data_IF_956896993452
#
_entry.id   IF_956896993452
#
_cell.length_a   1.000
_cell.length_b   1.000
_cell.length_c   1.000
_cell.angle_alpha   90.00
_cell.angle_beta   90.00
_cell.angle_gamma   90.00
#
_symmetry.space_group_name_H-M   'P 1'
#
loop_
_entity.id
_entity.type
_entity.pdbx_description
1 polymer ?
#
# COMPACT_ATOMS: atom_id res chain seq x y z
N UNK A 1 -14.11 -10.08 -27.56
CA UNK A 1 -13.68 -10.87 -26.98
C UNK A 1 -12.54 -10.87 -27.31
N UNK A 2 -11.78 -9.89 -26.10
CA UNK A 2 -10.31 -9.37 -26.69
C UNK A 2 -9.70 -10.66 -25.75
N UNK A 3 -9.08 -11.53 -26.77
CA UNK A 3 -7.74 -12.30 -25.83
C UNK A 3 -6.61 -11.45 -25.78
N UNK A 4 -6.71 -11.53 -24.35
CA UNK A 4 -4.74 -11.07 -23.98
C UNK A 4 -4.35 -12.91 -24.19
N UNK A 5 -3.45 -12.61 -24.56
CA UNK A 5 -2.19 -13.66 -25.28
C UNK A 5 -1.19 -13.78 -23.40
N UNK A 6 -1.43 -15.48 -23.34
CA UNK A 6 -0.35 -15.24 -21.83
C UNK A 6 0.89 -14.47 -21.79
N UNK A 7 1.82 -14.10 -22.82
CA UNK A 7 2.84 -12.86 -22.91
C UNK A 7 2.02 -11.80 -22.03
N UNK A 8 0.98 -11.25 -22.87
CA UNK A 8 0.59 -9.70 -22.50
C UNK A 8 0.19 -9.92 -20.73
N UNK A 9 -0.86 -10.54 -19.81
CA UNK A 9 -0.77 -11.12 -18.88
C UNK A 9 0.46 -11.27 -18.21
N UNK A 10 1.71 -12.00 -18.42
CA UNK A 10 3.00 -11.85 -17.75
C UNK A 10 3.79 -10.33 -17.85
N UNK A 11 3.71 -9.81 -18.86
CA UNK A 11 4.10 -8.53 -18.56
C UNK A 11 2.95 -7.70 -17.75
N UNK A 12 2.17 -7.61 -18.13
CA UNK A 12 1.47 -6.80 -17.22
C UNK A 12 1.25 -7.17 -15.27
N UNK A 13 1.78 -8.48 -15.42
CA UNK A 13 2.40 -8.74 -14.02
C UNK A 13 3.37 -8.41 -13.57
N UNK A 14 4.73 -8.06 -14.29
CA UNK A 14 5.77 -8.32 -14.25
C UNK A 14 5.95 -6.61 -14.09
N UNK A 15 4.89 -5.60 -14.65
CA UNK A 15 5.20 -3.97 -14.41
C UNK A 15 4.45 -3.85 -12.82
N UNK A 16 3.46 -4.87 -12.44
CA UNK A 16 2.73 -4.68 -11.24
C UNK A 16 4.03 -4.89 -9.96
N UNK A 17 4.32 -5.70 -10.45
CA UNK A 17 5.59 -6.50 -9.24
C UNK A 17 6.24 -5.10 -9.16
N UNK A 18 7.03 -4.56 -10.19
CA UNK A 18 7.72 -3.14 -10.34
C UNK A 18 7.45 -1.77 -9.57
N UNK A 19 6.00 -1.57 -9.81
CA UNK A 19 5.64 -0.83 -8.53
C UNK A 19 5.18 -1.26 -7.60
N UNK A 20 5.05 -1.99 -7.20
CA UNK A 20 4.76 -2.58 -5.57
C UNK A 20 6.22 -2.83 -4.95
N UNK A 21 7.75 -3.23 -6.03
CA UNK A 21 8.62 -2.95 -5.20
C UNK A 21 9.13 -1.45 -5.29
N UNK A 22 9.13 -0.86 -6.21
CA UNK A 22 9.42 0.72 -6.24
C UNK A 22 8.57 1.65 -4.94
N UNK A 23 7.29 1.05 -4.48
CA UNK A 23 7.05 1.19 -3.86
C UNK A 23 7.15 1.34 -2.52
N UNK A 24 7.51 0.01 -1.96
CA UNK A 24 8.51 -0.83 -0.93
C UNK A 24 9.53 0.12 -0.59
N UNK A 25 10.61 0.17 -1.96
CA UNK A 25 11.75 0.97 -1.40
C UNK A 25 11.89 2.14 -1.42
N UNK A 26 10.55 2.85 -1.67
CA UNK A 26 10.56 4.18 -1.32
C UNK A 26 9.85 4.68 0.45
N UNK A 27 8.95 3.67 0.72
CA UNK A 27 8.23 3.58 1.86
C UNK A 27 8.95 3.04 3.27
N UNK A 28 10.42 2.07 2.62
CA UNK A 28 10.90 1.27 3.31
C UNK A 28 12.40 3.01 3.92
N UNK A 29 12.61 3.53 2.82
CA UNK A 29 13.36 4.57 2.75
C UNK A 29 12.63 5.88 3.62
N UNK A 30 11.06 6.24 3.58
CA UNK A 30 10.49 6.95 4.43
C UNK A 30 10.53 6.46 5.94
N UNK A 31 10.82 5.35 6.54
CA UNK A 31 10.30 4.78 7.64
C UNK A 31 11.84 5.02 8.62
N UNK A 32 12.88 4.46 7.64
CA UNK A 32 14.31 4.41 8.61
C UNK A 32 14.86 6.05 8.06
N UNK A 33 14.19 6.52 7.63
CA UNK A 33 14.67 8.01 8.10
C UNK A 33 13.70 8.87 9.10
N UNK A 34 12.56 8.28 9.07
CA UNK A 34 11.73 9.30 10.13
C UNK A 34 12.61 9.15 11.28
N UNK A 35 12.00 10.66 11.89
CA UNK A 35 12.13 11.09 12.95
C UNK A 35 11.20 11.03 14.36
N UNK A 36 10.16 10.51 13.96
CA UNK A 36 8.88 10.29 14.58
C UNK A 36 8.64 8.91 14.80
N UNK A 37 9.03 7.55 14.46
CA UNK A 37 8.94 6.27 14.14
C UNK A 37 8.88 5.72 15.77
N UNK A 38 8.32 5.14 16.36
CA UNK A 38 8.50 4.44 17.54
C UNK A 38 10.24 3.46 17.62
N UNK A 39 10.39 3.49 18.90
CA UNK A 39 11.34 2.36 18.94
C UNK A 39 11.28 1.15 19.14
N UNK A 40 9.99 1.19 18.97
CA UNK A 40 9.33 -0.74 18.73
C UNK A 40 9.36 -1.05 17.51
N UNK A 41 9.10 0.10 16.66
CA UNK A 41 9.55 0.21 14.87
C UNK A 41 10.44 0.23 14.91
N UNK A 42 11.32 0.55 15.15
CA UNK A 42 13.14 0.84 14.74
C UNK A 42 13.64 -0.39 15.31
N UNK A 43 13.34 -1.12 16.36
CA UNK A 43 13.70 -2.67 16.57
C UNK A 43 13.65 -3.66 15.09
N UNK A 44 12.15 -3.43 15.25
CA UNK A 44 11.36 -4.77 14.06
C UNK A 44 11.76 -4.18 12.78
N UNK A 45 11.95 -2.67 12.20
CA UNK A 45 12.86 -2.14 11.24
C UNK A 45 14.16 -3.09 11.08
N UNK A 46 15.12 -2.92 12.12
CA UNK A 46 16.27 -3.46 12.33
C UNK A 46 16.37 -5.18 11.22
N UNK A 47 15.36 -5.89 11.57
CA UNK A 47 15.36 -7.52 11.13
C UNK A 47 14.25 -7.52 9.64
N UNK A 48 15.35 -7.67 8.68
CA UNK A 48 14.67 -8.37 7.47
C UNK A 48 13.59 -8.55 6.65
N UNK A 49 13.47 -9.66 7.93
CA UNK A 49 12.31 -10.81 7.45
C UNK A 49 10.84 -9.71 8.21
N UNK A 50 11.25 -8.86 9.32
CA UNK A 50 10.04 -8.36 9.50
C UNK A 50 9.95 -6.32 9.39
N UNK A 51 10.76 -6.18 8.59
CA UNK A 51 10.72 -5.01 7.64
C UNK A 51 9.71 -5.23 6.57
N UNK A 52 10.21 -6.40 5.71
CA UNK A 52 9.59 -6.48 4.42
C UNK A 52 7.83 -7.13 4.93
N UNK A 53 7.87 -7.46 5.95
CA UNK A 53 6.34 -7.45 6.31
C UNK A 53 5.57 -6.95 7.29
N UNK A 54 6.12 -5.53 7.44
CA UNK A 54 5.51 -4.35 7.87
C UNK A 54 5.36 -3.62 6.58
N UNK A 55 6.03 -3.89 5.26
CA UNK A 55 5.84 -2.78 4.43
C UNK A 55 4.62 -4.01 3.69
N UNK A 56 4.73 -4.82 3.73
CA UNK A 56 3.10 -5.50 3.41
C UNK A 56 2.10 -4.97 3.88
N UNK A 57 2.25 -4.88 5.16
CA UNK A 57 1.40 -4.68 5.91
C UNK A 57 0.55 -2.98 5.70
N UNK A 58 1.77 -2.37 5.51
CA UNK A 58 1.31 -1.01 5.17
C UNK A 58 0.64 -1.06 3.97
N UNK A 59 1.09 -1.97 3.01
CA UNK A 59 0.29 -1.90 1.62
C UNK A 59 -1.07 -2.77 1.58
N UNK A 60 -1.38 -3.48 2.69
CA UNK A 60 -2.39 -4.03 2.46
C UNK A 60 -3.47 -3.11 3.42
N UNK A 61 -3.56 -2.53 4.30
CA UNK A 61 -4.02 -1.84 5.21
C UNK A 61 -4.33 -0.46 4.44
N UNK A 62 -3.66 -0.04 3.39
CA UNK A 62 -3.74 1.05 2.88
C UNK A 62 -4.69 0.72 1.57
N UNK A 63 -4.86 -0.68 0.75
CA UNK A 63 -5.58 -0.83 -0.27
C UNK A 63 -7.15 -0.77 0.21
N UNK A 64 -7.10 -1.92 1.59
CA UNK A 64 -8.63 -2.00 2.56
C UNK A 64 -8.80 -0.41 2.96
N UNK A 65 -7.93 0.79 3.22
CA UNK A 65 -8.50 1.80 3.79
C UNK A 65 -9.22 2.21 2.37
N UNK A 66 -8.50 2.37 1.33
CA UNK A 66 -9.25 3.07 0.57
C UNK A 66 -9.66 2.65 -1.01
N UNK A 67 -9.95 1.29 -0.57
CA UNK A 67 -10.82 0.30 -1.58
C UNK A 67 -12.68 1.39 -1.22
N UNK A 68 -13.19 1.19 -2.28
CA UNK A 68 -14.64 1.64 -2.45
C UNK A 68 -15.74 0.51 -1.46
N UNK A 69 -16.00 1.11 -0.46
CA UNK A 69 -17.17 0.13 -0.03
C UNK A 69 -18.40 0.78 -0.84
N UNK A 70 -19.12 -0.15 -1.03
CA UNK A 70 -20.60 0.09 -1.12
C UNK A 70 -21.03 0.54 -0.42
N UNK A 71 -22.38 1.97 -0.68
CA UNK A 71 -23.21 2.07 0.32
C UNK A 71 -23.93 1.02 0.69
N UNK A 72 -23.71 1.25 2.06
CA UNK A 72 -24.57 0.38 3.02
C UNK A 72 -23.60 -0.13 4.00
N UNK A 73 -22.57 -0.18 4.18
CA UNK A 73 -21.49 -1.84 5.17
C UNK A 73 -20.94 -0.62 6.02
N UNK A 74 -21.33 0.30 6.80
CA UNK A 74 -20.73 0.67 7.98
C UNK A 74 -20.24 0.00 8.88
N UNK A 75 -20.03 -1.15 8.77
CA UNK A 75 -19.05 -1.72 9.82
C UNK A 75 -17.88 -2.51 9.24
N UNK A 76 -17.56 -1.68 7.89
CA UNK A 76 -16.18 -2.65 7.14
C UNK A 76 -15.25 -1.76 8.03
N UNK A 77 -15.13 -0.52 8.68
CA UNK A 77 -14.12 0.51 9.30
C UNK A 77 -13.72 -0.51 10.50
N UNK A 78 -14.33 -1.49 10.91
CA UNK A 78 -14.12 -2.57 12.05
C UNK A 78 -12.64 -3.52 11.40
N UNK A 79 -12.67 -3.89 10.25
CA UNK A 79 -11.37 -4.48 9.13
C UNK A 79 -10.67 -4.08 8.93
N UNK A 80 -10.31 -2.98 9.31
CA UNK A 80 -9.14 -2.14 8.87
C UNK A 80 -8.01 -2.76 9.96
N UNK A 81 -6.66 -2.99 9.46
CA UNK A 81 -5.74 -3.41 10.17
C UNK A 81 -4.92 -2.52 10.99
N UNK A 82 -5.02 -2.52 12.59
CA UNK A 82 -4.33 -1.10 12.65
C UNK A 82 -3.20 -1.41 13.77
N UNK A 83 -1.69 -0.75 13.57
CA UNK A 83 -1.10 -1.11 14.35
C UNK A 83 -0.54 -0.37 15.52
N UNK A 84 0.07 -0.94 16.39
CA UNK A 84 -0.09 -0.20 18.25
C UNK A 84 1.70 -0.78 18.42
N UNK A 85 2.59 -0.12 18.85
CA UNK A 85 2.35 1.89 18.87
C UNK A 85 2.00 2.07 16.94
N UNK A 86 1.40 3.20 16.95
CA UNK A 86 0.89 3.52 15.78
C UNK A 86 2.21 3.76 14.78
N UNK A 87 2.24 3.41 13.30
CA UNK A 87 2.98 3.83 12.35
C UNK A 87 3.06 4.98 12.03
N UNK A 88 4.17 6.34 11.67
CA UNK A 88 4.34 7.59 11.01
C UNK A 88 3.28 7.63 10.52
N UNK A 89 2.43 8.91 10.12
CA UNK A 89 1.79 9.95 9.72
C UNK A 89 2.06 9.45 7.49
N UNK A 90 3.48 9.83 7.72
CA UNK A 90 4.50 9.37 6.49
C UNK A 90 3.54 7.93 5.42
N UNK A 91 3.67 6.96 6.48
CA UNK A 91 3.29 5.72 5.60
C UNK A 91 1.78 5.52 6.40
N UNK A 92 0.79 6.74 6.28
CA UNK A 92 -0.84 6.72 6.51
C UNK A 92 -0.99 6.21 4.92
N UNK A 93 -2.50 5.61 4.93
CA UNK A 93 -2.86 5.70 3.78
C UNK A 93 -3.18 6.68 3.10
N UNK A 94 -3.50 8.10 3.62
CA UNK A 94 -3.79 9.14 2.95
C UNK A 94 -2.85 9.81 2.80
N UNK A 95 -1.41 9.27 2.78
CA UNK A 95 -0.28 10.28 2.53
C UNK A 95 0.14 9.97 1.34
N UNK A 96 1.04 11.28 0.65
CA UNK A 96 1.30 11.01 -0.86
C UNK A 96 1.85 9.73 -1.22
N UNK A 97 2.72 9.27 -0.63
CA UNK A 97 3.54 8.17 -0.99
C UNK A 97 3.10 6.98 -1.26
N UNK A 98 1.69 7.10 -0.12
CA UNK A 98 1.22 6.10 -0.05
C UNK A 98 -0.30 6.13 -1.42
N UNK A 99 -0.60 6.99 -1.49
CA UNK A 99 -1.76 6.83 -2.59
C UNK A 99 -1.42 7.27 -3.93
N UNK A 100 -0.14 8.07 -4.37
CA UNK A 100 0.66 7.72 -6.05
C UNK A 100 0.85 6.27 -5.89
N UNK A 101 1.51 5.63 -5.21
CA UNK A 101 1.30 4.06 -5.75
C UNK A 101 0.52 3.10 -5.66
N UNK A 102 -0.85 3.65 -5.11
CA UNK A 102 -1.98 2.83 -5.35
C UNK A 102 -2.35 2.85 -6.67
N UNK A 103 -2.71 4.77 -6.40
CA UNK A 103 -3.01 4.74 -8.11
C UNK A 103 -1.99 4.51 -9.13
N UNK A 104 -1.01 4.21 -8.98
CA UNK A 104 -0.08 3.75 -10.07
C UNK A 104 -0.13 2.48 -10.23
N UNK A 105 -0.38 1.90 -9.63
CA UNK A 105 -0.68 0.15 -9.40
C UNK A 105 -2.54 -0.50 -9.81
N UNK A 106 -3.06 0.28 -9.00
CA UNK A 106 -4.78 0.31 -9.68
C UNK A 106 -4.77 1.16 -11.27
N UNK A 107 -4.17 2.34 -11.51
CA UNK A 107 -4.42 2.59 -13.31
C UNK A 107 -3.62 1.34 -14.19
N UNK A 108 -2.48 0.82 -13.70
CA UNK A 108 -1.81 0.11 -14.29
C UNK A 108 -2.97 -1.37 -14.39
N UNK A 109 -3.71 -1.64 -13.22
CA UNK A 109 -4.66 -2.63 -13.17
C UNK A 109 -6.28 -2.57 -13.46
N UNK A 110 -6.41 -1.27 -14.13
CA UNK A 110 -7.43 -0.64 -14.89
C UNK A 110 -8.64 -0.96 -13.59
N UNK A 111 -8.56 -0.89 -12.48
CA UNK A 111 -9.20 -0.74 -10.93
C UNK A 111 -9.10 0.39 -10.16
N UNK A 112 -9.00 1.29 -10.94
CA UNK A 112 -8.83 2.62 -10.04
C UNK A 112 -10.03 3.40 -9.31
N UNK A 113 -11.30 3.48 -10.33
CA UNK A 113 -12.55 3.25 -9.79
C UNK A 113 -13.07 2.60 -8.57
N UNK A 114 -12.38 1.50 -8.28
CA UNK A 114 -13.02 0.35 -7.01
C UNK A 114 -12.15 1.60 -6.22
N UNK A 115 -11.45 2.70 -6.03
CA UNK A 115 -10.77 3.25 -5.10
C UNK A 115 -11.16 4.91 -4.77
N UNK A 116 -11.20 4.95 -3.69
CA UNK A 116 -11.42 6.36 -3.19
C UNK A 116 -10.20 6.80 -2.79
N UNK A 117 -9.78 7.82 -3.54
CA UNK A 117 -7.87 8.70 -2.99
C UNK A 117 -8.59 10.45 -2.36
N UNK A 118 -7.08 11.27 -1.82
CA UNK A 118 -7.62 12.27 -1.62
C UNK A 118 -7.07 13.36 -3.15
N UNK A 119 -7.94 14.49 -2.81
CA UNK A 119 -7.13 15.13 -4.21
C UNK A 119 -5.93 15.54 -4.11
N UNK A 120 -5.03 14.68 -4.95
CA UNK A 120 -3.51 14.79 -4.86
C UNK A 120 -3.40 16.23 -5.86
#
# INVERSE_FOLDING_TARGET
MLGLTFSDELVAMEDAERIVSTAFSEWEVILCTSTTLDLVWAQVLSEPLLRRLILRFIFCRSLLTLFHHHEGNTDLDIYVPVCLPQLPNSVSPHSRAIQSAIIALTDHLKVSHCFRFDNL
#
